data_IF_540552859433
#
_entry.id   IF_540552859433
#
_cell.length_a   1.000
_cell.length_b   1.000
_cell.length_c   1.000
_cell.angle_alpha   90.00
_cell.angle_beta   90.00
_cell.angle_gamma   90.00
#
_symmetry.space_group_name_H-M   'P 1'
#
loop_
_entity.id
_entity.type
_entity.pdbx_description
1 polymer ?
#
# COMPACT_ATOMS: atom_id res chain seq x y z
N UNK A 1 -23.85 -5.13 6.15
CA UNK A 1 -23.45 -6.10 6.53
C UNK A 1 -22.20 -5.36 7.08
N UNK A 2 -21.40 -5.53 8.21
CA UNK A 2 -20.21 -4.50 8.35
C UNK A 2 -19.31 -5.07 7.87
N UNK A 3 -18.23 -4.77 7.30
CA UNK A 3 -17.52 -5.07 6.46
C UNK A 3 -16.80 -5.08 7.57
N UNK A 4 -16.09 -6.61 7.88
CA UNK A 4 -14.67 -6.38 8.80
C UNK A 4 -13.65 -5.69 8.60
N UNK A 5 -12.61 -5.31 9.06
CA UNK A 5 -11.15 -4.48 8.90
C UNK A 5 -10.51 -5.29 8.24
N UNK A 6 -9.89 -5.31 7.26
CA UNK A 6 -8.88 -6.03 6.70
C UNK A 6 -7.42 -5.47 8.06
N UNK A 7 -7.27 -4.04 8.35
CA UNK A 7 -6.57 -4.30 9.02
C UNK A 7 -6.22 -4.58 10.49
N UNK A 8 -7.25 -4.62 10.84
CA UNK A 8 -7.32 -5.32 12.93
C UNK A 8 -6.33 -6.35 12.41
N UNK A 9 -6.26 -7.44 11.69
CA UNK A 9 -5.64 -8.58 11.34
C UNK A 9 -4.18 -9.06 10.55
N UNK A 10 -4.47 -8.09 9.59
CA UNK A 10 -3.24 -8.43 8.84
C UNK A 10 -2.32 -7.19 8.55
N UNK A 11 -1.00 -7.44 7.73
CA UNK A 11 -0.52 -6.19 7.14
C UNK A 11 -1.15 -5.85 5.81
N UNK A 12 -0.91 -4.66 5.30
CA UNK A 12 -1.81 -4.24 4.60
C UNK A 12 -1.77 -4.80 3.22
N UNK A 13 -0.48 -5.31 2.90
CA UNK A 13 -0.20 -6.56 1.59
C UNK A 13 -0.92 -7.67 1.71
N UNK A 14 -1.04 -8.36 2.59
CA UNK A 14 -1.68 -9.38 3.07
C UNK A 14 -2.83 -8.99 2.93
N UNK A 15 -3.47 -7.87 3.53
CA UNK A 15 -4.96 -7.67 3.56
C UNK A 15 -5.43 -7.19 1.66
N UNK A 16 -4.75 -7.00 0.95
CA UNK A 16 -4.68 -6.86 -0.42
C UNK A 16 -4.98 -8.01 -1.49
N UNK A 17 -3.96 -9.10 -0.75
CA UNK A 17 -3.94 -10.11 -1.54
C UNK A 17 -4.99 -11.11 -0.74
N UNK A 18 -5.46 -11.20 0.47
CA UNK A 18 -6.45 -11.63 0.68
C UNK A 18 -7.81 -11.65 0.10
N UNK A 19 -7.95 -10.09 -0.36
CA UNK A 19 -9.01 -9.66 -0.86
C UNK A 19 -8.99 -10.31 -1.74
N UNK A 20 -8.16 -10.25 -2.82
CA UNK A 20 -8.63 -11.10 -4.42
C UNK A 20 -8.36 -12.77 -4.00
N UNK A 21 -8.04 -13.48 -2.99
CA UNK A 21 -8.12 -15.17 -2.20
C UNK A 21 -6.58 -15.50 -3.19
N UNK A 22 -5.28 -14.14 -3.44
CA UNK A 22 -4.06 -14.57 -3.44
C UNK A 22 -3.59 -15.01 -2.03
N UNK A 23 -2.24 -15.53 -2.52
CA UNK A 23 -1.23 -15.63 -1.29
C UNK A 23 -0.44 -14.69 -1.95
N UNK A 24 0.30 -14.03 -0.66
CA UNK A 24 1.62 -12.83 -0.75
C UNK A 24 2.15 -13.45 -1.54
N UNK A 25 2.76 -12.92 -2.68
CA UNK A 25 4.35 -13.07 -3.48
C UNK A 25 5.15 -11.80 -3.15
N UNK A 26 6.28 -12.21 -3.10
CA UNK A 26 7.68 -11.38 -3.36
C UNK A 26 8.68 -12.11 -4.32
N UNK A 27 9.06 -10.75 -5.07
CA UNK A 27 10.17 -11.10 -6.21
C UNK A 27 11.21 -11.01 -5.01
N UNK A 28 12.56 -11.96 -5.34
CA UNK A 28 13.80 -11.31 -4.59
C UNK A 28 14.45 -10.29 -4.89
N UNK A 29 15.63 -9.34 -3.99
CA UNK A 29 15.84 -8.61 -4.95
C UNK A 29 17.15 -8.26 -5.77
N UNK A 30 16.97 -7.65 -7.26
CA UNK A 30 17.21 -8.09 -8.39
C UNK A 30 16.62 -8.86 -9.22
N UNK A 31 15.92 -9.55 -8.52
CA UNK A 31 14.80 -10.47 -10.02
C UNK A 31 14.78 -9.83 -11.11
N UNK A 32 14.55 -10.27 -12.43
CA UNK A 32 14.38 -9.56 -13.54
C UNK A 32 12.43 -9.92 -13.29
N UNK A 33 11.92 -8.40 -13.59
CA UNK A 33 10.70 -8.39 -13.40
C UNK A 33 9.75 -9.54 -14.38
N UNK A 34 8.96 -10.08 -14.17
CA UNK A 34 8.41 -10.98 -15.70
C UNK A 34 7.44 -10.15 -16.22
N UNK A 35 6.84 -10.80 -17.32
CA UNK A 35 5.92 -9.69 -17.95
C UNK A 35 4.54 -10.56 -17.54
N UNK A 36 4.85 -11.10 -17.05
CA UNK A 36 3.36 -12.45 -16.22
C UNK A 36 4.00 -13.09 -14.81
N UNK A 37 2.77 -13.14 -14.09
CA UNK A 37 3.41 -13.79 -12.89
C UNK A 37 2.20 -14.95 -12.14
N UNK A 38 2.15 -15.94 -12.10
CA UNK A 38 1.61 -17.08 -11.54
C UNK A 38 1.54 -16.76 -9.68
N UNK A 39 0.27 -16.06 -9.66
CA UNK A 39 -0.02 -16.16 -7.88
C UNK A 39 -0.97 -17.27 -7.61
N UNK A 40 -0.79 -17.47 -6.68
CA UNK A 40 -1.32 -18.89 -5.91
C UNK A 40 -2.54 -18.57 -5.49
N UNK A 41 -3.55 -19.10 -5.28
CA UNK A 41 -4.97 -18.79 -4.88
C UNK A 41 -4.86 -19.46 -3.57
N UNK A 42 -5.34 -19.20 -2.51
CA UNK A 42 -5.73 -19.35 -1.09
C UNK A 42 -6.80 -19.90 -0.89
N UNK A 43 -7.99 -19.24 -1.41
CA UNK A 43 -9.16 -19.34 -1.70
C UNK A 43 -10.20 -19.76 -3.26
N UNK A 44 -11.04 -20.35 -3.71
CA UNK A 44 -11.81 -19.64 -4.51
C UNK A 44 -12.07 -18.91 -4.64
N UNK A 45 -11.90 -18.14 -6.08
CA UNK A 45 -11.63 -16.36 -5.95
C UNK A 45 -13.34 -15.31 -5.79
N UNK A 46 -12.89 -15.19 -4.84
CA UNK A 46 -14.43 -14.20 -4.85
C UNK A 46 -14.47 -12.85 -5.80
N UNK A 47 -13.47 -12.39 -5.93
CA UNK A 47 -12.77 -11.04 -6.86
C UNK A 47 -11.80 -11.63 -7.96
N UNK A 48 -11.85 -10.72 -9.24
CA UNK A 48 -10.65 -11.64 -9.52
C UNK A 48 -9.44 -9.99 -9.99
N UNK A 49 -8.43 -10.28 -9.90
CA UNK A 49 -7.38 -9.01 -9.97
C UNK A 49 -6.95 -9.60 -11.38
N UNK A 50 -6.82 -7.90 -12.29
CA UNK A 50 -6.77 -8.29 -13.55
C UNK A 50 -5.06 -8.03 -13.76
N UNK A 51 -4.38 -7.54 -12.91
CA UNK A 51 -2.86 -7.21 -13.28
C UNK A 51 -2.59 -7.50 -11.77
N UNK A 52 -1.08 -7.47 -12.07
CA UNK A 52 -0.01 -7.56 -10.54
C UNK A 52 0.70 -6.39 -10.86
N UNK A 53 0.72 -5.68 -9.33
CA UNK A 53 1.89 -4.36 -9.65
C UNK A 53 3.36 -4.94 -8.98
N UNK A 54 4.21 -4.46 -9.60
CA UNK A 54 5.51 -4.85 -9.25
C UNK A 54 5.94 -3.80 -8.67
N UNK A 55 6.03 -3.46 -7.50
CA UNK A 55 6.67 -2.05 -6.36
C UNK A 55 8.10 -2.78 -6.74
N UNK A 56 8.87 -1.56 -7.63
CA UNK A 56 10.20 -1.27 -7.50
C UNK A 56 10.53 -0.47 -6.48
N UNK A 57 11.53 -0.99 -5.40
CA UNK A 57 12.62 -0.29 -4.68
C UNK A 57 13.00 1.07 -5.22
N UNK A 58 13.12 2.04 -4.22
CA UNK A 58 14.13 3.09 -4.93
C UNK A 58 15.84 2.73 -5.43
N UNK A 59 16.50 3.02 -6.12
CA UNK A 59 17.65 2.62 -6.74
C UNK A 59 18.64 2.28 -5.69
N UNK A 60 18.62 3.13 -4.24
CA UNK A 60 19.70 3.08 -3.76
C UNK A 60 19.31 1.76 -2.60
N UNK A 61 18.16 0.70 -2.86
CA UNK A 61 18.01 0.12 -1.93
C UNK A 61 17.85 -1.49 -2.34
N UNK A 62 18.98 -1.96 -2.88
CA UNK A 62 18.72 -3.42 -3.86
C UNK A 62 18.59 -4.42 -2.65
N UNK A 63 18.63 -3.92 -1.41
CA UNK A 63 18.01 -5.14 -0.89
C UNK A 63 16.52 -5.59 0.06
N UNK A 64 15.83 -4.58 -0.79
CA UNK A 64 14.47 -4.67 -0.42
C UNK A 64 13.81 -5.18 -1.55
N UNK A 65 12.95 -6.60 -1.04
CA UNK A 65 12.33 -7.58 -2.24
C UNK A 65 11.63 -6.14 -3.34
N UNK A 66 10.79 -6.83 -4.01
CA UNK A 66 9.79 -6.07 -5.19
C UNK A 66 8.69 -7.02 -4.40
N UNK A 67 7.67 -5.83 -4.27
CA UNK A 67 5.97 -6.64 -3.87
C UNK A 67 5.38 -6.60 -5.00
N UNK A 68 4.89 -8.13 -5.55
CA UNK A 68 3.62 -8.12 -6.07
C UNK A 68 2.22 -7.78 -5.49
N UNK A 69 2.02 -7.12 -5.66
CA UNK A 69 0.42 -6.82 -5.55
C UNK A 69 -0.73 -6.53 -6.69
N UNK A 70 -1.89 -7.34 -6.47
CA UNK A 70 -2.73 -7.75 -6.86
C UNK A 70 -3.74 -6.40 -7.28
N UNK A 71 -4.32 -5.95 -8.45
CA UNK A 71 -5.00 -5.16 -8.70
C UNK A 71 -6.14 -5.24 -9.37
N UNK A 72 -7.12 -5.32 -9.75
CA UNK A 72 -8.37 -4.78 -10.38
C UNK A 72 -7.99 -3.51 -11.52
N UNK A 73 -8.33 -3.84 -12.52
CA UNK A 73 -8.23 -2.34 -13.85
C UNK A 73 -9.57 -1.46 -13.53
N UNK A 74 -10.59 -2.19 -13.37
CA UNK A 74 -11.54 -1.54 -13.11
C UNK A 74 -11.83 -1.23 -11.72
N UNK A 75 -11.24 -1.16 -10.80
CA UNK A 75 -11.68 -0.77 -9.42
C UNK A 75 -10.45 0.35 -9.60
N UNK A 76 -9.06 0.54 -10.14
CA UNK A 76 -8.11 1.29 -9.77
C UNK A 76 -8.37 2.32 -10.82
N UNK A 77 -8.82 2.28 -12.03
CA UNK A 77 -9.26 3.37 -13.15
C UNK A 77 -10.56 4.09 -12.16
N UNK A 78 -11.32 3.55 -11.48
CA UNK A 78 -12.53 3.94 -10.85
C UNK A 78 -11.49 5.04 -9.85
N UNK A 79 -11.00 4.52 -9.00
CA UNK A 79 -10.18 5.33 -7.43
C UNK A 79 -9.07 6.02 -8.05
N UNK A 80 -8.55 5.99 -8.69
CA UNK A 80 -6.80 6.80 -9.08
C UNK A 80 -7.16 7.36 -10.65
N UNK A 81 -6.23 8.56 -10.67
CA UNK A 81 -6.50 9.32 -11.66
C UNK A 81 -5.53 8.83 -12.83
N UNK A 82 -4.23 8.30 -11.73
CA UNK A 82 -2.76 8.19 -12.52
C UNK A 82 -3.05 6.87 -13.42
N UNK A 83 -2.90 6.89 -14.82
CA UNK A 83 -3.43 6.04 -15.65
C UNK A 83 -2.33 4.64 -15.65
N UNK A 84 -1.83 3.68 -14.98
CA UNK A 84 -0.86 2.51 -14.70
C UNK A 84 -1.16 1.51 -15.46
N UNK A 85 -2.50 0.83 -15.45
CA UNK A 85 -2.75 0.31 -16.50
C UNK A 85 -3.29 -0.14 -17.58
N UNK A 86 -2.98 -0.93 -18.68
CA UNK A 86 -3.21 -1.24 -20.09
C UNK A 86 -4.80 -1.62 -19.99
N UNK A 87 -5.25 -0.78 -20.93
CA UNK A 87 -6.94 -1.29 -21.64
C UNK A 87 -6.78 -2.82 -22.06
N UNK A 88 -8.00 -3.62 -21.41
CA UNK A 88 -8.48 -4.80 -21.79
C UNK A 88 -7.82 -6.06 -22.48
N UNK A 89 -7.65 -5.87 -20.53
CA UNK A 89 -7.41 -7.32 -20.20
C UNK A 89 -8.19 -8.52 -20.18
N UNK A 90 -8.12 -9.84 -20.52
CA UNK A 90 -9.15 -10.91 -20.30
C UNK A 90 -9.12 -11.31 -18.70
N UNK A 91 -10.09 -11.52 -18.29
CA UNK A 91 -10.51 -12.53 -16.46
C UNK A 91 -9.21 -13.72 -16.90
N UNK A 92 -8.50 -13.69 -15.47
CA UNK A 92 -7.81 -14.62 -15.57
C UNK A 92 -8.43 -15.86 -15.17
N UNK A 93 -8.25 -17.10 -15.79
CA UNK A 93 -8.48 -18.42 -15.24
C UNK A 93 -7.40 -19.22 -14.73
N UNK A 94 -8.46 -19.55 -13.41
CA UNK A 94 -7.79 -20.32 -12.61
C UNK A 94 -7.07 -21.67 -13.52
N UNK A 95 -5.89 -21.68 -13.16
CA UNK A 95 -5.40 -23.57 -13.91
C UNK A 95 -4.41 -23.98 -12.28
N UNK A 96 -4.17 -25.15 -13.27
CA UNK A 96 -3.42 -25.80 -12.19
C UNK A 96 -1.53 -25.74 -12.61
N UNK A 97 -0.67 -25.60 -12.00
CA UNK A 97 0.81 -25.41 -12.92
C UNK A 97 1.46 -26.66 -12.74
N UNK A 98 2.06 -27.03 -14.08
CA UNK A 98 2.77 -28.08 -14.35
C UNK A 98 3.90 -28.43 -13.37
N UNK A 99 3.14 -29.39 -12.27
CA UNK A 99 4.47 -30.10 -11.55
C UNK A 99 4.33 -31.44 -11.27
N UNK A 100 5.21 -32.00 -11.20
CA UNK A 100 4.86 -33.35 -10.10
C UNK A 100 4.69 -33.55 -8.96
N UNK A 101 3.41 -33.40 -8.48
CA UNK A 101 2.72 -32.83 -7.44
C UNK A 101 1.68 -32.11 -7.04
N UNK A 102 0.39 -32.79 -5.94
CA UNK A 102 -0.72 -31.58 -5.89
C UNK A 102 -0.55 -30.12 -5.23
N UNK A 103 -0.23 -29.30 -7.01
CA UNK A 103 -0.20 -27.95 -6.60
C UNK A 103 -1.24 -27.33 -6.30
N UNK A 104 -1.75 -26.33 -5.65
CA UNK A 104 -2.84 -25.49 -5.34
C UNK A 104 -2.76 -24.49 -6.80
N UNK A 105 -4.01 -24.52 -7.09
CA UNK A 105 -4.60 -23.43 -8.19
C UNK A 105 -4.01 -22.35 -8.17
N UNK A 106 -3.90 -21.59 -9.51
CA UNK A 106 -2.58 -20.49 -9.53
C UNK A 106 -3.64 -19.58 -10.61
N UNK A 107 -2.78 -18.24 -10.85
CA UNK A 107 -3.64 -17.75 -11.50
C UNK A 107 -2.46 -16.49 -12.60
N UNK A 108 -2.32 -16.93 -14.09
CA UNK A 108 -1.33 -15.95 -14.30
C UNK A 108 -1.51 -14.60 -14.68
N UNK A 109 -0.69 -13.59 -14.24
CA UNK A 109 -1.68 -12.13 -14.32
C UNK A 109 -0.67 -11.59 -14.89
N UNK A 110 -0.86 -11.02 -15.86
CA UNK A 110 0.28 -9.33 -16.21
C UNK A 110 0.72 -8.54 -15.14
N UNK A 111 1.97 -8.61 -15.44
CA UNK A 111 3.14 -7.73 -14.37
C UNK A 111 3.06 -6.21 -15.12
N UNK A 112 2.93 -5.39 -14.07
CA UNK A 112 2.98 -4.00 -14.40
C UNK A 112 4.25 -3.42 -13.45
N UNK A 113 5.35 -2.98 -14.17
CA UNK A 113 5.96 -2.56 -12.87
C UNK A 113 6.03 -0.99 -12.66
N UNK A 114 5.74 -0.62 -11.52
CA UNK A 114 5.52 0.62 -11.15
C UNK A 114 6.41 1.36 -9.98
N UNK A 115 6.98 2.17 -10.25
CA UNK A 115 8.37 2.95 -9.15
C UNK A 115 7.35 3.93 -8.34
N UNK A 116 7.97 3.28 -6.75
CA UNK A 116 7.31 4.14 -6.21
C UNK A 116 8.12 4.73 -5.58
N UNK A 117 7.97 6.20 -4.81
CA UNK A 117 8.88 6.87 -4.19
C UNK A 117 9.22 6.00 -2.93
N UNK A 118 7.61 5.42 -1.88
CA UNK A 118 7.75 4.93 -1.26
C UNK A 118 7.62 3.02 -1.51
N UNK A 119 8.15 2.33 -1.60
CA UNK A 119 7.89 1.05 -1.74
C UNK A 119 6.08 0.62 -0.59
N UNK A 120 6.92 0.70 0.63
CA UNK A 120 6.31 0.17 2.18
C UNK A 120 5.32 0.60 2.14
N UNK A 121 4.49 2.04 1.76
CA UNK A 121 3.58 2.78 1.67
C UNK A 121 2.36 2.23 0.53
N UNK A 122 2.73 1.66 -0.54
CA UNK A 122 2.26 1.32 -1.57
C UNK A 122 0.76 0.16 -1.03
N UNK A 123 1.29 -0.42 -0.67
CA UNK A 123 0.16 -1.12 -0.23
C UNK A 123 -1.07 -0.44 0.76
N UNK A 124 -0.75 0.51 1.48
CA UNK A 124 -1.73 0.73 2.25
C UNK A 124 -2.60 1.98 1.58
N UNK A 125 -1.75 2.63 0.63
CA UNK A 125 -2.55 3.91 -0.33
C UNK A 125 -3.62 3.05 -0.81
N UNK A 126 -3.66 1.53 -1.54
CA UNK A 126 -3.84 1.43 -2.66
C UNK A 126 -5.10 0.49 -1.80
N UNK A 127 -4.85 0.20 -0.67
CA UNK A 127 -6.10 -0.32 0.15
C UNK A 127 -7.26 0.78 0.65
N UNK A 128 -6.92 1.65 1.01
CA UNK A 128 -8.11 2.89 1.06
C UNK A 128 -8.56 3.60 -0.35
N UNK A 129 -7.23 3.62 -1.05
CA UNK A 129 -7.88 4.37 -2.33
C UNK A 129 -8.72 3.36 -3.51
N UNK A 130 -8.72 2.18 -3.06
CA UNK A 130 -9.88 1.39 -3.38
C UNK A 130 -10.68 0.92 -3.02
N UNK A 131 -11.20 2.01 -1.70
CA UNK A 131 -11.76 1.69 -0.88
C UNK A 131 -12.23 0.51 -0.11
N UNK A 132 -11.32 -0.66 -0.05
CA UNK A 132 -10.86 -1.92 0.36
C UNK A 132 -10.99 -1.99 2.01
N UNK A 133 -10.40 -0.29 2.17
CA UNK A 133 -10.60 -0.11 3.93
C UNK A 133 -11.01 1.35 3.95
N UNK A 134 -12.14 1.63 4.68
CA UNK A 134 -12.51 3.15 5.21
C UNK A 134 -12.37 3.24 6.56
N UNK A 135 -11.87 2.97 7.28
CA UNK A 135 -11.91 2.84 9.14
C UNK A 135 -10.61 3.72 9.15
N UNK A 136 -10.38 5.68 9.18
CA UNK A 136 -10.00 6.41 9.42
C UNK A 136 -9.28 6.03 10.18
N UNK A 137 -9.42 5.65 11.41
CA UNK A 137 -8.79 5.53 12.79
C UNK A 137 -7.68 4.16 12.51
N UNK A 138 -7.35 3.39 11.61
CA UNK A 138 -6.40 2.28 11.34
C UNK A 138 -5.54 3.04 10.35
N UNK A 139 -6.13 3.92 9.62
CA UNK A 139 -5.44 4.72 8.59
C UNK A 139 -3.99 5.76 9.34
N UNK A 140 -4.83 6.76 10.50
CA UNK A 140 -4.21 7.01 11.54
C UNK A 140 -3.45 6.27 12.29
N UNK A 141 -3.51 4.97 13.20
CA UNK A 141 -2.75 4.07 13.53
C UNK A 141 -1.21 3.76 12.73
N UNK A 142 -1.38 3.49 11.31
CA UNK A 142 -0.10 2.87 10.63
C UNK A 142 0.68 4.56 10.37
N UNK A 143 0.05 5.41 10.50
CA UNK A 143 0.95 6.98 9.75
C UNK A 143 1.40 7.92 11.33
N UNK A 144 0.81 7.56 12.38
CA UNK A 144 1.13 8.72 13.39
C UNK A 144 1.41 7.83 14.80
N UNK A 145 2.01 8.26 15.63
CA UNK A 145 2.06 7.51 17.19
C UNK A 145 0.92 7.99 17.75
N UNK A 146 0.17 6.94 18.49
CA UNK A 146 -1.03 6.79 19.08
C UNK A 146 -0.85 8.13 20.11
N UNK A 147 -0.11 8.74 20.64
CA UNK A 147 0.37 9.73 21.51
C UNK A 147 -0.20 10.94 20.61
N UNK A 148 0.25 11.10 19.33
CA UNK A 148 -0.09 12.20 18.57
C UNK A 148 -1.34 12.04 18.13
N UNK A 149 -1.98 10.44 17.99
CA UNK A 149 -3.14 10.84 17.47
C UNK A 149 -4.22 11.08 18.77
N UNK A 150 -4.09 11.09 19.96
CA UNK A 150 -4.92 11.06 20.90
C UNK A 150 -4.85 13.13 21.50
N UNK A 151 -3.87 13.68 20.63
CA UNK A 151 -4.32 15.27 20.70
C UNK A 151 -5.18 15.85 19.32
N UNK A 152 -5.57 14.70 18.98
CA UNK A 152 -6.77 15.00 17.39
C UNK A 152 -7.85 15.69 17.78
N UNK A 153 -8.17 16.72 17.06
CA UNK A 153 -7.83 17.37 16.08
C UNK A 153 -7.27 18.79 16.09
N UNK A 154 -6.39 18.85 17.58
CA UNK A 154 -5.77 19.87 18.13
C UNK A 154 -4.25 19.79 17.43
N UNK A 155 -3.93 20.35 16.20
CA UNK A 155 -2.79 20.50 15.28
C UNK A 155 -1.66 20.86 16.16
N UNK A 156 -1.75 22.22 17.24
CA UNK A 156 -0.39 22.49 17.88
C UNK A 156 0.34 21.51 18.74
N UNK A 157 -0.69 21.02 19.70
CA UNK A 157 -0.17 19.71 20.38
C UNK A 157 -0.04 18.59 19.55
N UNK A 158 -0.59 18.19 18.76
CA UNK A 158 0.04 16.96 17.51
C UNK A 158 1.45 17.04 17.41
N UNK A 159 1.77 18.44 17.37
CA UNK A 159 3.43 18.62 16.26
C UNK A 159 3.86 19.17 17.77
N UNK A 160 3.54 19.05 18.88
CA UNK A 160 3.76 19.48 19.94
C UNK A 160 4.73 17.81 20.49
N UNK A 161 3.76 17.05 20.40
CA UNK A 161 3.96 15.66 21.09
C UNK A 161 4.67 15.38 19.90
N UNK A 162 4.44 15.04 18.82
CA UNK A 162 5.69 14.38 17.65
C UNK A 162 7.00 15.11 17.83
N UNK A 163 7.02 16.22 18.00
CA UNK A 163 8.58 16.68 18.13
C UNK A 163 9.50 16.12 19.68
N UNK A 164 8.58 15.84 20.70
CA UNK A 164 9.17 15.38 21.44
C UNK A 164 9.68 14.12 21.46
N UNK A 165 9.49 12.96 20.26
CA UNK A 165 9.55 11.99 20.15
C UNK A 165 11.14 11.86 20.52
N UNK A 166 11.63 10.24 20.31
CA UNK A 166 12.84 10.07 20.38
C UNK A 166 13.22 10.16 19.05
N UNK A 167 14.84 10.34 18.70
CA UNK A 167 15.44 10.68 17.27
C UNK A 167 14.84 9.25 16.39
N UNK A 168 14.82 8.44 16.65
CA UNK A 168 14.87 7.57 15.72
C UNK A 168 13.33 6.72 14.91
N UNK A 169 12.82 7.25 16.51
CA UNK A 169 10.90 7.59 15.91
C UNK A 169 10.47 8.12 15.31
N UNK A 170 11.08 9.63 15.61
CA UNK A 170 10.67 10.71 14.35
C UNK A 170 11.12 10.25 13.22
N UNK A 171 12.51 10.06 12.59
CA UNK A 171 13.11 9.43 11.52
C UNK A 171 12.26 8.46 10.85
N UNK A 172 11.86 7.41 11.48
CA UNK A 172 10.97 6.64 11.06
C UNK A 172 9.66 7.01 10.19
N UNK A 173 8.85 7.77 11.42
CA UNK A 173 7.36 8.39 11.24
C UNK A 173 8.21 9.19 9.85
N UNK A 174 9.11 9.92 9.70
CA UNK A 174 9.39 11.07 8.97
C UNK A 174 9.35 10.69 7.57
N UNK A 175 10.18 9.73 7.53
CA UNK A 175 10.13 8.58 6.23
C UNK A 175 8.74 7.76 5.83
N UNK A 176 8.22 7.57 7.06
CA UNK A 176 7.13 6.81 6.45
C UNK A 176 6.08 7.81 5.97
N UNK A 177 6.18 8.72 6.39
CA UNK A 177 4.54 9.84 6.24
C UNK A 177 5.10 10.45 5.49
N UNK A 178 6.51 11.27 4.81
CA UNK A 178 6.94 11.81 3.98
C UNK A 178 6.60 10.58 2.69
N UNK A 179 7.11 9.42 2.58
CA UNK A 179 7.21 8.25 1.47
C UNK A 179 5.49 8.46 1.17
N UNK A 180 4.60 8.14 1.70
CA UNK A 180 3.21 8.16 2.07
C UNK A 180 2.77 9.44 0.96
N UNK A 181 3.08 10.33 1.56
CA UNK A 181 2.41 11.31 0.94
C UNK A 181 2.90 11.60 -0.37
N UNK A 182 3.98 11.59 -0.95
CA UNK A 182 4.88 11.38 -2.13
C UNK A 182 4.21 10.15 -3.13
N UNK A 183 3.72 8.97 -2.45
CA UNK A 183 2.87 8.19 -3.29
C UNK A 183 1.37 8.57 -3.40
N UNK A 184 1.04 9.58 -2.52
CA UNK A 184 -0.82 10.20 -2.75
C UNK A 184 -0.57 10.88 -4.17
N UNK A 185 0.19 11.63 -4.19
CA UNK A 185 0.97 12.38 -5.21
C UNK A 185 1.03 11.72 -6.48
N UNK A 186 1.63 10.90 -6.15
CA UNK A 186 2.06 9.99 -7.45
C UNK A 186 1.30 9.37 -8.25
N UNK A 187 -0.05 8.26 -7.48
CA UNK A 187 -0.66 7.70 -7.76
C UNK A 187 -2.21 8.51 -7.99
N UNK A 188 -2.33 9.65 -7.32
CA UNK A 188 -3.70 10.41 -7.27
C UNK A 188 -5.10 9.64 -7.41
N UNK A 189 -5.13 9.45 -5.76
CA UNK A 189 -6.16 8.79 -5.40
C UNK A 189 -7.39 9.74 -5.31
N UNK A 190 -8.82 9.26 -5.94
CA UNK A 190 -9.85 10.30 -6.22
C UNK A 190 -10.54 10.68 -4.80
N UNK A 191 -10.51 9.62 -3.54
CA UNK A 191 -10.65 9.83 -2.44
C UNK A 191 -9.98 11.19 -2.01
N UNK A 192 -10.67 11.85 -1.76
CA UNK A 192 -10.50 13.43 -0.93
C UNK A 192 -10.07 13.26 0.65
N UNK A 193 -10.63 12.54 1.00
CA UNK A 193 -10.82 12.42 2.66
C UNK A 193 -9.26 11.75 2.82
N UNK A 194 -8.74 10.78 1.85
CA UNK A 194 -7.92 9.76 1.85
C UNK A 194 -6.34 11.51 1.77
N UNK A 195 -6.35 11.53 0.98
CA UNK A 195 -5.84 12.72 0.40
C UNK A 195 -5.86 13.91 1.81
N UNK A 196 -6.69 14.58 2.09
CA UNK A 196 -6.64 15.33 3.00
C UNK A 196 -5.82 14.83 4.37
N UNK A 197 -6.43 13.94 4.92
CA UNK A 197 -5.90 12.85 5.89
C UNK A 197 -3.92 12.95 5.96
N UNK A 198 -3.74 12.14 4.74
CA UNK A 198 -2.53 12.26 4.56
C UNK A 198 -1.72 13.10 4.44
N UNK A 199 -2.31 14.20 4.01
CA UNK A 199 -1.99 15.40 4.16
C UNK A 199 -1.48 16.15 5.23
N UNK A 200 -2.48 16.08 6.19
CA UNK A 200 -2.51 16.36 7.84
C UNK A 200 -1.69 16.09 8.18
N UNK A 201 -1.31 14.47 8.28
CA UNK A 201 -0.09 13.73 8.79
C UNK A 201 1.13 14.15 8.76
N UNK A 202 1.39 14.36 6.93
CA UNK A 202 1.98 15.00 7.11
C UNK A 202 2.70 16.71 6.97
N UNK A 203 2.09 17.31 7.42
CA UNK A 203 1.84 18.66 7.89
C UNK A 203 2.33 18.31 9.25
N UNK A 204 1.93 18.11 10.09
CA UNK A 204 2.40 17.58 11.49
C UNK A 204 3.53 17.40 11.67
N UNK A 205 4.06 16.23 10.88
CA UNK A 205 5.20 15.78 11.00
C UNK A 205 6.47 16.88 10.63
N UNK A 206 6.13 17.50 9.55
CA UNK A 206 7.33 18.50 8.79
C UNK A 206 7.26 20.09 9.64
N UNK A 207 6.33 20.13 10.58
CA UNK A 207 5.86 21.20 11.99
C UNK A 207 6.92 20.72 13.20
N UNK A 208 6.48 19.46 13.36
CA UNK A 208 7.61 18.71 14.49
C UNK A 208 8.60 19.24 13.91
N UNK A 209 9.48 18.39 13.28
CA UNK A 209 10.64 18.45 12.02
C UNK A 209 10.81 19.95 12.53
N UNK A 210 10.31 20.93 11.90
CA UNK A 210 11.26 22.64 12.22
C UNK A 210 11.01 22.79 13.69
N UNK A 211 10.05 22.53 14.66
CA UNK A 211 10.20 22.70 16.00
C UNK A 211 11.57 21.94 16.71
N UNK A 212 11.66 21.16 16.61
CA UNK A 212 13.03 20.13 16.56
C UNK A 212 14.11 21.08 16.47
N UNK A 213 13.98 21.42 15.01
CA UNK A 213 15.72 22.22 14.69
C UNK A 213 16.01 23.86 15.75
N UNK A 214 15.17 24.06 15.54
CA UNK A 214 14.63 25.41 16.49
C UNK A 214 14.95 25.49 18.42
N UNK A 215 15.14 24.28 18.84
CA UNK A 215 15.70 23.76 19.74
C UNK A 215 17.45 23.47 19.85
#
# INVERSE_FOLDING_TARGET
>A
MQNQSFLAMEDPLDALCHHFSLTKALLPPNARIPPTFDMTLSAPPSRQPTHLFAILPPEDNARVPTLMIPVSAGLYGQSFAADLLPAGTALPVPHIQNGNGAQPPCVTLPVVPVSAPHSLSIPLVLLFGLGLETDRNLLAQRMLPAQVIGEFPHFPAMVGVMAKLPEQQFEWYLGYTHGMWKNVLALAPKDAGLVEFVQMAHKVIVEAGRLRGRR
#
